data_IF_044363648541
#
_entry.id   IF_044363648541
#
_cell.length_a   1.000
_cell.length_b   1.000
_cell.length_c   1.000
_cell.angle_alpha   90.00
_cell.angle_beta   90.00
_cell.angle_gamma   90.00
#
_symmetry.space_group_name_H-M   'P 1'
#
loop_
_entity.id
_entity.type
_entity.pdbx_description
1 polymer ?
#
# COMPACT_ATOMS: atom_id res chain seq x y z
N UNK A 1 31.25 26.79 39.22
CA UNK A 1 31.92 27.17 37.87
C UNK A 1 30.89 26.84 36.61
N UNK A 2 30.42 27.39 35.77
CA UNK A 2 30.15 26.74 34.59
C UNK A 2 31.03 26.67 33.42
N UNK A 3 30.81 25.45 32.91
CA UNK A 3 31.66 24.90 31.80
C UNK A 3 31.76 26.00 30.97
N UNK A 4 32.80 26.36 29.98
CA UNK A 4 33.37 27.79 29.55
C UNK A 4 34.04 27.03 28.10
N UNK A 5 34.25 25.94 28.15
CA UNK A 5 35.19 25.19 27.14
C UNK A 5 33.88 24.10 26.57
N UNK A 6 33.95 24.27 25.28
CA UNK A 6 33.77 22.99 24.59
C UNK A 6 31.91 22.05 25.06
N UNK A 7 31.05 22.73 24.27
CA UNK A 7 29.81 22.45 23.76
C UNK A 7 30.76 21.44 22.34
N UNK A 8 30.32 20.18 22.13
CA UNK A 8 30.77 19.50 20.49
C UNK A 8 29.29 20.35 19.67
N UNK A 9 30.37 20.56 18.85
CA UNK A 9 28.84 21.53 17.96
C UNK A 9 28.86 19.81 17.16
N UNK A 10 27.19 19.77 17.21
CA UNK A 10 26.52 18.65 16.51
C UNK A 10 27.22 18.75 15.46
N UNK A 11 27.53 17.66 14.76
CA UNK A 11 28.28 16.82 13.90
C UNK A 11 26.87 17.24 12.38
N UNK A 12 27.45 17.70 11.83
CA UNK A 12 25.90 17.79 10.73
C UNK A 12 26.13 16.53 10.14
N UNK A 13 24.60 16.08 9.86
CA UNK A 13 24.26 14.59 9.36
C UNK A 13 24.82 14.35 8.09
N UNK A 14 25.14 13.32 7.97
CA UNK A 14 26.08 12.40 7.07
C UNK A 14 25.00 13.23 5.95
N UNK A 15 25.63 13.34 4.57
CA UNK A 15 24.99 13.88 3.33
C UNK A 15 23.98 12.70 2.85
N UNK A 16 22.80 12.64 2.51
CA UNK A 16 22.22 12.15 2.21
C UNK A 16 22.79 11.61 0.76
N UNK A 17 21.68 10.70 0.33
CA UNK A 17 22.21 10.01 -1.17
C UNK A 17 21.32 11.26 -2.27
N UNK A 18 20.08 12.08 -1.95
CA UNK A 18 19.99 13.01 -2.51
C UNK A 18 20.47 14.08 -2.77
N UNK A 19 21.35 14.44 -1.40
CA UNK A 19 22.45 15.82 -1.31
C UNK A 19 23.46 15.70 -2.65
N UNK A 20 24.14 14.08 -2.66
CA UNK A 20 24.81 13.54 -3.41
C UNK A 20 24.92 13.79 -5.05
N UNK A 21 23.86 13.17 -4.97
CA UNK A 21 22.71 13.10 -6.30
C UNK A 21 22.62 14.97 -6.84
N UNK A 22 22.13 16.12 -6.16
CA UNK A 22 21.70 17.33 -6.58
C UNK A 22 23.09 17.83 -6.60
N UNK A 23 23.89 17.74 -5.71
CA UNK A 23 25.28 18.27 -5.55
C UNK A 23 25.94 17.84 -7.08
N UNK A 24 25.87 16.68 -7.78
CA UNK A 24 26.24 16.01 -9.03
C UNK A 24 25.70 16.80 -9.86
N UNK A 25 24.58 16.37 -9.98
CA UNK A 25 23.63 17.76 -11.16
C UNK A 25 24.29 18.36 -11.38
N UNK A 26 24.27 19.33 -10.17
CA UNK A 26 24.24 21.09 -10.34
C UNK A 26 25.87 20.67 -11.24
N UNK A 27 27.19 20.02 -11.12
CA UNK A 27 28.21 20.36 -11.62
C UNK A 27 28.47 19.81 -13.14
N UNK A 28 27.74 18.65 -13.11
CA UNK A 28 27.19 18.37 -14.39
C UNK A 28 26.69 19.50 -15.43
N UNK A 29 25.76 20.02 -14.96
CA UNK A 29 24.85 21.28 -15.49
C UNK A 29 26.20 22.05 -15.98
N UNK A 30 27.17 22.88 -15.03
CA UNK A 30 28.31 23.39 -15.13
C UNK A 30 28.98 23.12 -16.00
N UNK A 31 29.84 21.83 -16.05
CA UNK A 31 30.14 21.48 -17.28
C UNK A 31 29.83 21.50 -18.69
N UNK A 32 28.51 21.28 -18.64
CA UNK A 32 27.84 21.43 -19.61
C UNK A 32 27.50 22.06 -20.68
N UNK A 33 27.71 23.64 -19.40
CA UNK A 33 27.72 24.93 -19.90
C UNK A 33 29.04 25.38 -20.32
N UNK A 34 30.08 25.05 -19.99
CA UNK A 34 31.60 24.98 -20.00
C UNK A 34 31.51 24.72 -21.56
N UNK A 35 31.14 23.44 -21.79
CA UNK A 35 31.42 22.71 -23.11
C UNK A 35 30.74 23.35 -24.52
N UNK A 36 29.27 24.02 -23.84
CA UNK A 36 28.49 24.68 -24.78
C UNK A 36 29.90 25.92 -25.44
N UNK A 37 30.19 26.82 -24.14
CA UNK A 37 30.94 28.05 -24.84
C UNK A 37 32.14 27.37 -25.32
N UNK A 38 32.68 26.31 -25.49
CA UNK A 38 33.51 26.07 -25.99
C UNK A 38 33.71 25.61 -27.16
N UNK A 39 32.44 24.51 -27.42
CA UNK A 39 31.38 24.66 -29.00
C UNK A 39 31.52 25.94 -29.92
N UNK A 40 30.75 27.02 -28.94
CA UNK A 40 31.24 27.38 -29.45
C UNK A 40 32.08 28.42 -30.03
N UNK A 41 32.88 28.62 -29.43
CA UNK A 41 34.26 29.20 -29.78
C UNK A 41 35.49 28.10 -31.07
N UNK A 42 35.05 27.22 -30.86
CA UNK A 42 35.55 26.38 -31.90
C UNK A 42 34.56 26.44 -32.94
N UNK A 43 33.46 26.83 -33.21
CA UNK A 43 32.26 27.23 -34.56
C UNK A 43 33.72 28.50 -35.33
N UNK A 44 33.36 29.21 -34.02
CA UNK A 44 34.20 30.70 -34.38
C UNK A 44 35.46 30.74 -35.11
N UNK A 45 36.52 29.85 -34.75
CA UNK A 45 37.82 29.43 -34.84
C UNK A 45 37.65 28.90 -36.12
N UNK A 46 36.75 27.95 -36.34
CA UNK A 46 36.52 27.17 -37.81
C UNK A 46 36.00 28.23 -38.71
N UNK A 47 35.41 28.87 -38.37
CA UNK A 47 34.64 30.02 -39.84
C UNK A 47 36.06 31.14 -39.83
N UNK A 48 37.54 31.07 -39.38
CA UNK A 48 38.55 32.15 -39.33
C UNK A 48 39.37 31.22 -39.97
N UNK A 49 39.83 29.88 -40.12
CA UNK A 49 40.52 29.26 -40.47
C UNK A 49 39.77 28.91 -41.85
N UNK A 50 39.10 29.15 -42.09
CA UNK A 50 37.84 29.04 -43.35
C UNK A 50 38.65 30.31 -44.50
N UNK A 51 38.49 31.48 -43.78
CA UNK A 51 38.50 33.13 -44.39
C UNK A 51 40.24 33.62 -44.68
N UNK A 52 41.21 32.93 -43.88
CA UNK A 52 42.09 32.94 -43.96
C UNK A 52 43.44 31.78 -44.47
N UNK A 53 44.57 32.40 -44.80
CA UNK A 53 45.20 31.88 -45.19
C UNK A 53 46.93 31.85 -44.63
N UNK A 54 48.23 31.43 -44.86
CA UNK A 54 49.45 31.59 -44.58
C UNK A 54 49.23 31.41 -42.75
N UNK A 55 50.40 32.54 -42.61
CA UNK A 55 50.72 32.09 -40.64
C UNK A 55 49.51 32.73 -40.24
N UNK A 56 48.21 33.15 -40.81
CA UNK A 56 47.19 33.95 -39.72
C UNK A 56 46.35 32.68 -39.76
N UNK A 57 46.34 31.88 -40.19
CA UNK A 57 45.76 30.35 -41.06
C UNK A 57 45.92 29.63 -39.35
N UNK A 58 47.49 29.55 -39.68
CA UNK A 58 48.17 28.45 -39.02
C UNK A 58 48.34 28.85 -37.20
N UNK A 59 47.74 30.48 -36.94
CA UNK A 59 47.69 30.84 -36.18
C UNK A 59 46.64 30.42 -35.23
N UNK A 60 44.97 30.33 -36.02
CA UNK A 60 43.92 30.09 -35.75
C UNK A 60 43.53 28.60 -35.34
N UNK A 61 44.54 27.95 -36.18
CA UNK A 61 44.45 26.49 -36.30
C UNK A 61 44.75 26.20 -34.66
N UNK A 62 46.12 26.78 -33.99
CA UNK A 62 46.93 26.62 -32.75
C UNK A 62 45.56 27.06 -31.89
N UNK A 63 45.20 27.95 -32.26
CA UNK A 63 44.16 28.37 -30.56
C UNK A 63 43.06 27.50 -30.89
N UNK A 64 42.59 26.62 -31.92
CA UNK A 64 41.37 26.10 -31.67
C UNK A 64 41.85 24.44 -30.88
N UNK A 65 43.29 24.08 -31.33
CA UNK A 65 43.59 23.32 -30.81
C UNK A 65 44.11 23.08 -28.88
N UNK A 66 43.74 24.48 -28.81
CA UNK A 66 44.34 24.49 -27.18
C UNK A 66 42.31 24.18 -26.57
N UNK A 67 41.34 24.83 -27.32
CA UNK A 67 39.91 24.97 -27.11
C UNK A 67 39.52 23.55 -27.17
N UNK A 68 40.20 22.56 -28.62
CA UNK A 68 39.72 21.13 -28.24
C UNK A 68 40.12 20.55 -27.50
N UNK A 69 41.38 20.79 -26.67
CA UNK A 69 42.02 19.76 -25.78
C UNK A 69 41.08 20.35 -24.30
N UNK A 70 40.94 21.77 -24.22
CA UNK A 70 40.09 21.92 -23.34
C UNK A 70 38.73 21.42 -23.17
N UNK A 71 38.03 21.62 -24.27
CA UNK A 71 36.62 20.33 -24.32
C UNK A 71 36.71 18.85 -23.87
N UNK A 72 37.87 18.33 -24.54
CA UNK A 72 37.85 17.04 -24.49
C UNK A 72 38.09 16.72 -22.71
N UNK A 73 38.82 17.44 -22.22
CA UNK A 73 39.28 17.81 -20.95
C UNK A 73 37.54 17.70 -20.12
N UNK A 74 36.64 18.87 -20.27
CA UNK A 74 35.68 18.72 -19.14
C UNK A 74 34.90 17.69 -20.03
N UNK A 75 34.64 17.10 -21.40
CA UNK A 75 34.22 15.94 -21.60
C UNK A 75 34.34 14.63 -20.84
N UNK A 76 35.47 14.68 -21.08
CA UNK A 76 35.86 13.46 -19.86
C UNK A 76 35.54 13.49 -18.34
N UNK A 77 35.47 14.96 -17.88
CA UNK A 77 35.05 15.05 -16.64
C UNK A 77 33.44 15.11 -16.03
N UNK A 78 33.19 15.04 -17.42
CA UNK A 78 31.14 15.12 -17.46
C UNK A 78 31.33 13.56 -17.56
N UNK A 79 31.58 12.85 -18.65
CA UNK A 79 31.97 10.86 -17.79
C UNK A 79 32.12 10.75 -16.92
N UNK A 80 33.18 10.77 -16.24
CA UNK A 80 33.32 10.70 -14.92
C UNK A 80 32.24 10.81 -13.70
N UNK A 81 31.68 11.85 -13.86
CA UNK A 81 30.62 12.47 -13.02
C UNK A 81 29.26 11.70 -13.75
N UNK A 82 28.51 11.06 -14.82
CA UNK A 82 27.91 10.57 -15.14
C UNK A 82 28.41 8.72 -14.37
N UNK A 83 29.41 8.35 -14.56
CA UNK A 83 29.89 7.26 -13.76
C UNK A 83 29.36 7.16 -12.06
N UNK A 84 29.78 7.90 -11.81
CA UNK A 84 29.71 8.75 -10.15
C UNK A 84 28.02 8.62 -9.72
N UNK A 85 27.47 9.34 -10.35
CA UNK A 85 25.68 9.21 -10.76
C UNK A 85 24.86 7.81 -10.84
N UNK A 86 26.00 7.24 -11.24
CA UNK A 86 25.16 5.68 -11.72
C UNK A 86 25.61 5.32 -10.83
N UNK A 87 26.50 5.22 -9.94
CA UNK A 87 26.94 4.57 -8.53
C UNK A 87 26.20 4.83 -8.04
N UNK A 88 26.10 6.08 -7.49
CA UNK A 88 24.68 6.46 -6.28
C UNK A 88 23.27 6.22 -6.44
N UNK A 89 22.93 6.08 -7.67
CA UNK A 89 21.64 5.84 -8.02
C UNK A 89 21.30 4.25 -7.59
N UNK A 90 22.69 3.31 -8.63
CA UNK A 90 22.17 2.16 -8.35
C UNK A 90 22.54 1.83 -6.09
N UNK A 91 23.17 2.90 -5.36
CA UNK A 91 23.25 2.40 -4.34
C UNK A 91 21.91 3.10 -3.76
N UNK A 92 21.32 3.98 -3.96
CA UNK A 92 20.15 4.64 -3.62
C UNK A 92 19.06 3.47 -3.79
N UNK A 93 19.15 2.64 -4.94
CA UNK A 93 18.15 1.45 -5.41
C UNK A 93 17.93 0.36 -4.11
N UNK A 94 19.70 -0.05 -3.99
CA UNK A 94 19.79 -1.17 -3.03
C UNK A 94 18.86 -0.52 -1.48
N UNK A 95 19.37 1.02 -1.37
CA UNK A 95 19.27 1.43 0.40
C UNK A 95 17.45 0.86 0.10
N UNK A 96 17.18 1.44 -0.32
CA UNK A 96 15.26 1.35 -0.59
C UNK A 96 15.05 0.27 -0.19
N UNK A 97 15.74 -0.90 -1.18
CA UNK A 97 15.15 -2.08 -1.13
C UNK A 97 15.27 -2.94 0.29
N UNK A 98 16.60 -2.13 1.01
CA UNK A 98 17.28 -2.73 2.15
C UNK A 98 15.76 -2.12 3.07
N UNK A 99 15.62 -0.91 2.76
CA UNK A 99 14.55 -0.55 3.88
C UNK A 99 12.87 -1.16 3.42
N UNK A 100 12.70 -0.88 2.23
CA UNK A 100 11.34 -2.12 2.29
C UNK A 100 11.15 -3.56 2.76
N UNK A 101 12.59 -4.41 2.99
CA UNK A 101 13.04 -5.26 3.24
C UNK A 101 12.96 -5.73 4.94
N UNK A 102 13.61 -4.42 5.32
CA UNK A 102 13.15 -3.95 6.92
C UNK A 102 11.83 -3.72 7.28
N UNK A 103 11.15 -3.20 6.33
CA UNK A 103 9.51 -3.17 7.16
C UNK A 103 8.95 -4.23 6.81
N UNK A 104 9.18 -4.79 5.73
CA UNK A 104 8.51 -6.37 5.58
C UNK A 104 8.83 -7.17 7.18
N UNK A 105 10.12 -7.46 7.08
CA UNK A 105 10.37 -7.87 8.50
C UNK A 105 9.72 -7.47 10.02
N UNK A 106 9.81 -5.86 9.55
CA UNK A 106 8.78 -5.62 11.05
C UNK A 106 7.14 -5.65 11.27
N UNK A 107 6.78 -6.00 9.89
CA UNK A 107 5.36 -6.46 9.53
C UNK A 107 5.09 -7.69 10.00
N UNK A 108 5.87 -8.57 9.65
CA UNK A 108 6.45 -10.23 10.04
C UNK A 108 6.31 -10.03 11.70
N UNK A 109 7.14 -9.37 12.17
CA UNK A 109 7.25 -9.57 13.19
C UNK A 109 6.07 -9.04 14.60
N UNK A 110 4.95 -8.33 13.90
CA UNK A 110 4.18 -7.54 14.33
C UNK A 110 2.96 -8.45 14.20
N UNK A 111 2.81 -9.34 12.92
CA UNK A 111 1.84 -10.55 12.78
C UNK A 111 2.14 -11.66 13.88
N UNK A 112 3.79 -11.83 13.89
CA UNK A 112 3.87 -13.29 14.52
C UNK A 112 2.99 -13.09 15.94
N UNK A 113 3.33 -11.34 16.54
CA UNK A 113 3.24 -11.28 17.51
C UNK A 113 1.67 -11.23 18.15
N UNK A 114 0.58 -10.77 17.06
CA UNK A 114 -0.20 -10.88 17.21
C UNK A 114 -1.21 -12.37 16.87
N UNK A 115 -0.63 -13.39 16.08
CA UNK A 115 -0.99 -14.70 15.96
C UNK A 115 -0.52 -15.36 17.50
N UNK A 116 0.86 -15.00 17.86
CA UNK A 116 0.99 -15.51 19.78
C UNK A 116 0.27 -15.05 21.19
N UNK A 117 -0.60 -14.20 20.09
CA UNK A 117 -1.86 -13.92 21.13
C UNK A 117 -2.83 -14.26 21.19
N UNK A 118 -3.31 -14.53 19.83
CA UNK A 118 -4.38 -15.18 19.31
C UNK A 118 -4.48 -17.00 19.73
N UNK A 119 -3.33 -17.26 19.73
CA UNK A 119 -3.33 -18.43 20.13
C UNK A 119 -3.21 -18.81 21.40
N UNK A 120 -3.00 -17.93 22.40
CA UNK A 120 -3.15 -18.04 23.78
C UNK A 120 -4.24 -17.36 23.99
N UNK A 121 -5.75 -17.11 23.15
CA UNK A 121 -7.07 -16.82 23.25
C UNK A 121 -7.58 -17.84 24.24
N UNK A 122 -8.37 -17.88 25.08
CA UNK A 122 -8.66 -18.95 25.94
C UNK A 122 -10.12 -19.82 25.03
N UNK A 123 -10.56 -18.98 24.18
CA UNK A 123 -11.27 -19.35 22.69
C UNK A 123 -10.52 -20.73 22.14
N UNK A 124 -9.46 -20.11 21.75
CA UNK A 124 -8.51 -21.73 21.28
C UNK A 124 -7.73 -22.13 21.91
N UNK A 125 -7.76 -22.42 23.17
CA UNK A 125 -6.88 -23.24 24.23
C UNK A 125 -7.53 -25.11 23.95
N UNK A 126 -7.45 -25.91 23.64
CA UNK A 126 -7.34 -27.10 23.05
C UNK A 126 -8.44 -27.61 24.56
N UNK A 127 -8.09 -27.75 25.66
CA UNK A 127 -8.29 -28.08 26.86
C UNK A 127 -9.80 -27.58 27.38
N UNK A 128 -9.97 -26.18 26.81
CA UNK A 128 -11.20 -25.99 26.84
C UNK A 128 -12.25 -25.95 26.17
N UNK A 129 -12.27 -26.41 24.81
CA UNK A 129 -12.89 -27.12 23.44
C UNK A 129 -12.74 -28.41 23.96
N UNK A 130 -11.89 -28.99 24.68
CA UNK A 130 -11.93 -30.58 25.07
C UNK A 130 -13.09 -30.61 26.59
N UNK A 131 -12.93 -29.71 27.30
CA UNK A 131 -14.11 -29.71 28.47
C UNK A 131 -15.39 -28.97 28.15
N UNK A 132 -15.44 -28.34 27.11
CA UNK A 132 -16.48 -27.84 26.62
C UNK A 132 -17.28 -29.55 25.71
N UNK A 133 -16.66 -30.17 25.19
CA UNK A 133 -17.06 -31.25 24.16
C UNK A 133 -17.33 -31.94 25.13
N UNK A 134 -16.90 -32.62 26.51
CA UNK A 134 -17.29 -33.59 27.91
C UNK A 134 -18.28 -32.79 28.43
N UNK A 135 -18.73 -31.41 28.49
CA UNK A 135 -19.73 -30.89 29.38
C UNK A 135 -21.05 -30.87 28.57
N UNK A 136 -21.02 -30.88 26.68
CA UNK A 136 -21.66 -31.14 26.41
C UNK A 136 -22.36 -33.38 26.04
N UNK A 137 -21.01 -33.27 26.07
CA UNK A 137 -21.63 -34.91 26.03
C UNK A 137 -22.50 -35.24 27.39
N UNK A 138 -21.83 -34.57 28.64
CA UNK A 138 -22.85 -34.82 30.10
C UNK A 138 -24.06 -34.27 29.61
N UNK A 139 -24.38 -33.20 29.00
CA UNK A 139 -25.67 -32.30 28.51
C UNK A 139 -26.45 -33.35 27.81
N UNK A 140 -26.25 -33.92 26.80
CA UNK A 140 -26.99 -35.17 25.87
C UNK A 140 -27.21 -36.15 27.08
N UNK A 141 -26.23 -36.67 28.01
CA UNK A 141 -26.57 -37.73 28.47
C UNK A 141 -27.55 -37.66 29.35
N UNK A 142 -27.77 -36.36 29.83
CA UNK A 142 -28.73 -36.05 31.09
C UNK A 142 -30.05 -35.67 30.46
N UNK A 143 -29.72 -34.99 29.31
CA UNK A 143 -31.20 -35.09 27.94
C UNK A 143 -31.66 -36.20 27.95
N UNK A 144 -31.28 -37.05 27.57
CA UNK A 144 -31.71 -38.63 27.40
C UNK A 144 -32.17 -39.14 28.79
N UNK A 145 -31.50 -39.07 29.51
CA UNK A 145 -31.98 -39.38 31.08
C UNK A 145 -33.00 -39.10 31.00
N UNK A 146 -33.40 -37.75 31.39
CA UNK A 146 -34.50 -36.77 31.29
C UNK A 146 -35.88 -37.82 30.84
N UNK A 147 -35.51 -37.68 29.08
CA UNK A 147 -36.71 -38.29 28.47
C UNK A 147 -36.98 -39.49 29.19
N UNK A 148 -35.82 -40.17 29.28
CA UNK A 148 -36.30 -41.94 29.84
C UNK A 148 -36.89 -41.65 31.40
N UNK A 149 -36.55 -41.00 32.21
CA UNK A 149 -37.09 -40.53 33.15
C UNK A 149 -38.60 -39.98 33.40
N UNK A 150 -38.82 -38.92 32.61
CA UNK A 150 -40.11 -38.33 32.18
C UNK A 150 -41.30 -39.72 31.30
N UNK A 151 -40.76 -40.44 30.92
CA UNK A 151 -41.49 -41.62 30.18
C UNK A 151 -42.15 -41.13 29.08
N UNK A 152 -41.32 -39.43 28.43
CA UNK A 152 -41.23 -39.95 27.30
C UNK A 152 -39.89 -40.18 26.30
N UNK A 153 -40.20 -41.49 26.31
CA UNK A 153 -39.76 -41.88 24.91
C UNK A 153 -40.15 -41.27 23.65
N UNK A 154 -39.51 -40.21 23.28
CA UNK A 154 -39.62 -40.00 22.08
C UNK A 154 -38.35 -41.37 21.71
N UNK A 155 -39.03 -42.92 21.32
CA UNK A 155 -38.75 -43.65 20.67
C UNK A 155 -39.39 -43.04 19.25
N UNK A 156 -38.36 -42.39 18.71
CA UNK A 156 -38.86 -42.17 16.90
C UNK A 156 -38.84 -44.22 16.74
N UNK A 157 -40.39 -44.47 16.31
CA UNK A 157 -40.26 -45.82 16.19
C UNK A 157 -39.63 -46.29 14.95
N UNK A 158 -38.64 -47.33 15.23
CA UNK A 158 -37.50 -48.17 14.12
C UNK A 158 -38.38 -48.23 12.96
N UNK A 159 -39.96 -48.25 13.49
CA UNK A 159 -40.76 -48.41 12.04
C UNK A 159 -41.15 -46.58 11.53
N UNK A 160 -40.53 -45.46 11.94
CA UNK A 160 -41.10 -44.88 10.83
C UNK A 160 -40.29 -44.83 9.13
N UNK A 161 -41.27 -45.44 8.44
CA UNK A 161 -40.96 -45.34 6.98
C UNK A 161 -40.69 -43.60 6.24
N UNK A 162 -39.25 -43.77 5.95
CA UNK A 162 -38.55 -42.80 5.69
C UNK A 162 -39.67 -42.01 4.30
N UNK A 163 -40.33 -43.25 3.89
CA UNK A 163 -40.66 -42.87 2.29
C UNK A 163 -42.72 -42.19 3.01
N UNK A 164 -42.92 -42.57 4.09
CA UNK A 164 -44.17 -42.01 4.08
C UNK A 164 -43.70 -40.38 4.85
N UNK A 165 -42.50 -39.79 5.68
CA UNK A 165 -42.43 -38.87 6.02
C UNK A 165 -41.44 -38.14 4.78
N UNK A 166 -41.19 -38.45 3.71
CA UNK A 166 -40.76 -38.14 2.30
C UNK A 166 -42.37 -37.21 2.06
N UNK A 167 -43.55 -37.95 1.78
CA UNK A 167 -44.33 -37.73 1.49
C UNK A 167 -45.26 -36.96 1.75
N UNK A 168 -45.03 -37.03 3.61
CA UNK A 168 -45.53 -35.40 4.13
C UNK A 168 -45.06 -34.56 3.67
N UNK A 169 -43.88 -34.41 3.78
CA UNK A 169 -42.62 -33.46 3.20
C UNK A 169 -43.12 -32.81 1.54
N UNK A 170 -43.10 -33.41 1.12
CA UNK A 170 -43.86 -33.70 -0.11
C UNK A 170 -44.92 -32.47 -0.48
N UNK A 171 -46.11 -32.77 0.58
CA UNK A 171 -47.19 -32.56 0.28
C UNK A 171 -47.11 -31.06 1.27
N UNK A 172 -46.33 -30.72 2.35
CA UNK A 172 -46.03 -29.45 2.78
C UNK A 172 -45.01 -28.29 1.80
N UNK A 173 -44.85 -28.83 1.32
CA UNK A 173 -44.07 -28.09 -0.10
C UNK A 173 -45.06 -27.90 -1.09
N UNK A 174 -45.89 -28.76 -1.23
CA UNK A 174 -46.91 -28.13 -2.03
C UNK A 174 -47.90 -27.38 -1.23
N UNK A 175 -48.95 -27.07 0.11
CA UNK A 175 -48.97 -26.52 0.63
C UNK A 175 -48.27 -25.02 1.28
N UNK A 176 -47.26 -25.02 1.05
CA UNK A 176 -46.74 -23.67 1.36
C UNK A 176 -46.93 -23.32 0.06
N UNK A 177 -46.55 -24.04 -1.23
CA UNK A 177 -46.39 -23.69 -2.53
C UNK A 177 -47.67 -22.76 -3.17
N UNK A 178 -48.97 -23.74 -2.59
CA UNK A 178 -50.49 -23.20 -2.29
C UNK A 178 -50.55 -22.03 -2.09
N UNK A 179 -50.01 -21.82 -0.60
CA UNK A 179 -50.04 -20.54 -0.19
C UNK A 179 -49.37 -19.47 -0.41
N UNK A 180 -48.06 -19.93 -1.14
CA UNK A 180 -47.58 -18.90 -1.99
C UNK A 180 -48.40 -18.25 -3.42
N UNK A 181 -48.75 -19.63 -4.19
CA UNK A 181 -49.94 -19.04 -5.24
C UNK A 181 -51.04 -18.02 -4.78
N UNK A 182 -51.77 -18.17 -3.81
CA UNK A 182 -52.57 -17.53 -3.13
C UNK A 182 -51.81 -16.09 -2.94
N UNK A 183 -50.74 -16.03 -2.82
CA UNK A 183 -50.23 -14.95 -2.49
C UNK A 183 -49.20 -14.51 -3.70
N UNK A 184 -49.78 -14.46 -5.01
CA UNK A 184 -49.22 -14.43 -5.90
C UNK A 184 -47.86 -13.79 -6.54
N UNK A 185 -46.94 -14.65 -7.08
CA UNK A 185 -46.18 -14.68 -7.66
C UNK A 185 -45.35 -13.34 -7.89
N UNK A 186 -44.45 -12.52 -6.63
CA UNK A 186 -43.88 -11.63 -6.65
C UNK A 186 -43.93 -10.65 -5.58
N UNK A 187 -45.04 -11.49 -4.55
CA UNK A 187 -44.74 -10.77 -3.24
C UNK A 187 -44.26 -11.09 -2.14
N UNK A 188 -42.75 -10.61 -2.18
CA UNK A 188 -41.58 -10.74 -0.99
C UNK A 188 -42.53 -10.28 0.29
N UNK A 189 -42.73 -11.18 1.47
CA UNK A 189 -43.11 -11.27 2.36
C UNK A 189 -42.79 -9.23 2.84
N UNK A 190 -43.58 -9.25 3.84
CA UNK A 190 -43.76 -7.52 4.31
C UNK A 190 -42.32 -7.00 4.81
N UNK A 191 -41.73 -8.17 5.46
CA UNK A 191 -40.25 -7.61 6.02
C UNK A 191 -38.94 -7.40 4.98
N UNK A 192 -39.50 -8.13 3.94
CA UNK A 192 -38.84 -8.19 2.48
C UNK A 192 -39.09 -6.72 1.48
N UNK A 193 -39.65 -6.15 1.65
CA UNK A 193 -40.47 -5.26 0.77
C UNK A 193 -39.18 -3.86 1.10
N UNK A 194 -38.83 -3.33 0.09
CA UNK A 194 -38.06 -2.36 -0.11
C UNK A 194 -39.02 -0.81 0.11
N UNK A 195 -39.12 -0.10 1.18
CA UNK A 195 -39.65 1.08 1.28
C UNK A 195 -39.29 2.40 0.86
N UNK A 196 -40.01 2.97 0.15
CA UNK A 196 -39.80 4.29 -0.36
C UNK A 196 -39.90 5.20 0.62
N UNK A 197 -38.63 5.48 1.04
CA UNK A 197 -38.63 6.73 1.91
C UNK A 197 -39.40 8.10 1.10
N UNK A 198 -39.54 8.77 1.62
CA UNK A 198 -40.55 9.89 1.24
C UNK A 198 -39.35 11.02 0.51
N UNK A 199 -39.50 11.53 -0.27
CA UNK A 199 -38.75 12.59 -0.86
C UNK A 199 -38.26 13.46 -0.09
N UNK A 200 -36.98 13.76 -0.06
CA UNK A 200 -36.31 14.78 1.05
C UNK A 200 -36.64 16.32 0.79
N UNK A 201 -37.28 16.76 2.03
CA UNK A 201 -37.40 18.32 1.34
C UNK A 201 -36.35 18.91 1.07
N UNK A 202 -36.49 20.29 0.24
CA UNK A 202 -35.72 21.16 -0.96
C UNK A 202 -35.50 21.80 0.31
N UNK A 203 -34.42 21.97 0.78
CA UNK A 203 -34.11 23.38 1.66
C UNK A 203 -33.29 24.68 0.96
N UNK A 204 -34.42 25.53 0.69
CA UNK A 204 -33.52 27.01 0.52
C UNK A 204 -32.08 27.31 1.01
N UNK A 205 -31.57 27.62 0.05
CA UNK A 205 -29.87 27.89 0.29
C UNK A 205 -29.92 29.05 1.49
N UNK A 206 -29.50 28.57 3.14
CA UNK A 206 -28.45 29.18 3.58
C UNK A 206 -26.92 28.51 3.87
N UNK A 207 -25.78 29.16 3.64
CA UNK A 207 -25.00 28.94 3.53
C UNK A 207 -24.02 28.90 4.87
N UNK A 208 -23.83 27.38 5.51
CA UNK A 208 -23.08 27.41 6.48
C UNK A 208 -21.83 25.85 5.82
N UNK A 209 -20.48 26.35 5.67
CA UNK A 209 -19.80 26.01 5.24
C UNK A 209 -19.54 24.42 6.54
N UNK A 210 -19.51 23.30 6.54
CA UNK A 210 -19.08 22.17 6.98
C UNK A 210 -17.91 21.34 6.85
N UNK A 211 -17.22 20.89 7.50
CA UNK A 211 -16.08 20.36 7.18
C UNK A 211 -16.08 18.82 6.29
N UNK A 212 -14.89 18.06 6.11
CA UNK A 212 -14.83 16.87 5.95
C UNK A 212 -15.29 15.71 6.76
N UNK A 213 -16.16 16.25 7.80
CA UNK A 213 -16.78 14.92 8.58
C UNK A 213 -17.83 15.42 9.13
N UNK A 214 -18.71 16.87 7.71
CA UNK A 214 -19.71 16.50 8.14
C UNK A 214 -20.32 17.81 9.43
N UNK A 215 -19.40 18.35 9.99
CA UNK A 215 -19.61 19.09 11.43
C UNK A 215 -19.62 20.96 10.61
N UNK A 216 -20.25 21.79 11.17
CA UNK A 216 -20.26 23.22 10.94
C UNK A 216 -19.18 23.75 11.60
N UNK A 217 -17.95 24.61 10.70
CA UNK A 217 -16.92 25.15 10.26
C UNK A 217 -17.06 26.42 11.62
N UNK A 218 -16.81 26.48 12.66
CA UNK A 218 -17.01 27.44 13.84
C UNK A 218 -16.09 28.29 12.82
N UNK A 219 -16.88 29.90 12.76
CA UNK A 219 -15.96 31.49 12.58
C UNK A 219 -15.07 31.37 13.88
#
# INVERSE_FOLDING_TARGET
MKRIFGTKKEKPPPPSVEDATSSLNNRGDALDEKIKKLDQQLIEHKNTIKRTQGAAKEAAKRRAMNVLKQKRMYESQREQLFQQQFNLENASFTTQAIQDSVTQVQAMQAANTQLKKAFKAKELDINSIEKLQDEMADLMELSNEINETLGQSYGVPEDIDEAELMGELDMLEDELANETEKVGEGQMPSYLQESEFPEAPQENESSQAVDAYGLPMKA
#
